data_IF_255173379781
#
_entry.id   IF_255173379781
#
_cell.length_a   1.000
_cell.length_b   1.000
_cell.length_c   1.000
_cell.angle_alpha   90.00
_cell.angle_beta   90.00
_cell.angle_gamma   90.00
#
_symmetry.space_group_name_H-M   'P 1'
#
loop_
_entity.id
_entity.type
_entity.pdbx_description
1 polymer ?
#
# COMPACT_ATOMS: atom_id res chain seq x y z
N UNK A 1 -4.03 1.14 18.20
CA UNK A 1 -3.96 0.20 17.43
C UNK A 1 -3.26 -0.85 17.24
N UNK A 2 -3.29 -2.14 17.36
CA UNK A 2 -2.38 -3.19 16.83
C UNK A 2 -1.62 -2.70 15.45
N UNK A 3 -0.28 -2.81 15.20
CA UNK A 3 0.41 -2.60 14.16
C UNK A 3 0.16 -3.46 12.67
N UNK A 4 0.13 -3.44 11.86
CA UNK A 4 -0.57 -4.22 10.59
C UNK A 4 0.95 -5.63 10.65
N UNK A 5 1.89 -5.48 10.74
CA UNK A 5 2.65 -6.08 10.99
C UNK A 5 4.00 -5.99 11.84
N UNK A 6 4.63 -7.30 12.17
CA UNK A 6 5.84 -6.86 13.22
C UNK A 6 7.16 -5.79 12.45
N UNK A 7 7.19 -5.26 11.50
CA UNK A 7 8.08 -4.64 11.01
C UNK A 7 7.76 -3.41 11.08
N UNK A 8 8.35 -2.60 12.13
CA UNK A 8 7.93 -0.66 11.78
C UNK A 8 7.77 0.06 10.50
N UNK A 9 9.41 -0.32 9.56
CA UNK A 9 9.00 0.48 8.33
C UNK A 9 8.31 -0.15 7.13
N UNK A 10 7.94 -1.35 7.36
CA UNK A 10 6.77 -1.40 6.81
C UNK A 10 5.34 -0.74 6.81
N UNK A 11 5.27 -0.73 8.39
CA UNK A 11 3.96 -0.08 8.67
C UNK A 11 4.24 1.41 8.45
N UNK A 12 4.97 2.45 8.61
CA UNK A 12 5.27 3.52 7.70
C UNK A 12 4.94 3.61 6.37
N UNK A 13 5.24 2.43 5.39
CA UNK A 13 4.68 2.35 4.08
C UNK A 13 3.39 2.19 3.57
N UNK A 14 2.80 1.58 4.57
CA UNK A 14 1.42 0.91 4.95
C UNK A 14 0.44 1.81 5.10
N UNK A 15 1.03 2.66 5.88
CA UNK A 15 0.31 4.22 6.45
C UNK A 15 0.56 5.18 5.25
N UNK A 16 1.73 5.26 4.52
CA UNK A 16 1.32 6.01 3.44
C UNK A 16 0.56 5.53 2.40
N UNK A 17 0.47 4.42 1.90
CA UNK A 17 0.00 3.50 1.13
C UNK A 17 -1.75 4.05 1.33
N UNK A 18 -1.99 3.30 2.11
CA UNK A 18 -3.83 3.53 2.73
C UNK A 18 -3.82 5.05 3.10
N UNK A 19 -2.88 5.61 3.15
CA UNK A 19 -3.37 7.42 3.60
C UNK A 19 -3.57 8.32 1.88
N UNK A 20 -2.74 7.88 1.12
CA UNK A 20 -2.19 8.23 -0.46
C UNK A 20 -3.36 7.37 -1.30
N UNK A 21 -4.08 6.73 -0.51
CA UNK A 21 -4.99 6.10 -1.78
C UNK A 21 -6.36 6.24 -1.24
N UNK A 22 -6.71 6.57 -0.11
CA UNK A 22 -8.19 7.48 0.57
C UNK A 22 -8.09 8.81 0.15
N UNK A 23 -6.82 9.31 -0.06
CA UNK A 23 -7.37 10.67 -0.56
C UNK A 23 -7.77 10.55 -2.01
N UNK A 24 -6.92 9.72 -3.11
CA UNK A 24 -6.97 9.72 -3.79
C UNK A 24 -8.47 9.02 -4.26
N UNK A 25 -9.10 8.06 -4.12
CA UNK A 25 -10.31 7.60 -4.13
C UNK A 25 -11.58 7.93 -3.64
N UNK A 26 -11.19 8.46 -2.27
CA UNK A 26 -12.36 9.29 -1.33
C UNK A 26 -13.45 7.93 -0.96
N UNK A 27 -14.37 8.42 -1.37
CA UNK A 27 -15.85 7.84 -1.02
C UNK A 27 -15.86 6.21 -1.71
N UNK A 28 -15.03 6.52 -2.90
CA UNK A 28 -14.92 4.57 -3.70
C UNK A 28 -13.84 3.99 -3.07
N UNK A 29 -13.07 4.18 -2.41
CA UNK A 29 -12.34 3.50 -1.36
C UNK A 29 -13.14 2.74 -0.41
N UNK A 30 -12.85 1.49 -0.58
CA UNK A 30 -13.30 0.56 0.27
C UNK A 30 -12.46 0.01 1.60
N UNK A 31 -11.59 -0.21 1.30
CA UNK A 31 -10.33 -0.85 2.34
C UNK A 31 -9.04 -1.25 0.88
N UNK A 32 -7.75 -1.48 2.17
CA UNK A 32 -6.69 -2.29 1.99
C UNK A 32 -6.23 -3.19 2.45
N UNK A 33 -6.06 -4.45 1.64
CA UNK A 33 -5.58 -5.50 2.19
C UNK A 33 -4.04 -5.89 2.33
N UNK A 34 -2.95 -6.45 3.00
CA UNK A 34 -2.31 -6.66 2.89
C UNK A 34 -2.26 -8.10 2.45
N UNK A 35 -1.52 -8.64 1.13
CA UNK A 35 -1.57 -10.39 1.13
C UNK A 35 -0.21 -10.67 1.16
N UNK A 36 0.11 -12.04 1.00
CA UNK A 36 1.22 -12.43 0.35
C UNK A 36 2.14 -12.76 1.58
N UNK A 37 2.90 -12.79 1.97
CA UNK A 37 4.01 -13.56 2.95
C UNK A 37 4.10 -12.82 4.22
N UNK A 38 3.91 -11.39 3.82
CA UNK A 38 3.38 -10.51 5.22
C UNK A 38 2.44 -10.76 5.53
N UNK A 39 1.46 -11.05 4.90
CA UNK A 39 -0.13 -11.08 5.09
C UNK A 39 -0.20 -12.74 6.34
N UNK A 40 0.55 -13.55 5.68
CA UNK A 40 0.08 -14.84 6.63
C UNK A 40 1.65 -15.43 7.89
N UNK A 41 2.39 -14.51 7.52
CA UNK A 41 3.90 -14.53 8.90
C UNK A 41 5.17 -15.56 7.77
N UNK A 42 5.12 -15.23 6.92
CA UNK A 42 5.91 -16.18 6.09
C UNK A 42 6.77 -15.41 4.93
N UNK A 43 6.90 -14.52 5.86
CA UNK A 43 7.61 -13.30 4.80
C UNK A 43 9.44 -13.27 5.34
N UNK A 44 10.35 -12.85 4.35
CA UNK A 44 11.70 -12.75 4.75
C UNK A 44 11.88 -11.20 4.13
N UNK A 45 13.24 -10.97 4.54
CA UNK A 45 13.49 -9.41 3.97
C UNK A 45 13.89 -9.67 2.21
N UNK A 46 13.74 -11.03 1.62
CA UNK A 46 13.72 -10.93 0.00
C UNK A 46 12.24 -10.85 -0.43
N UNK A 47 11.22 -11.22 0.56
CA UNK A 47 9.73 -10.59 0.25
C UNK A 47 9.34 -9.65 0.04
N UNK A 48 8.22 -9.85 -1.64
CA UNK A 48 7.70 -8.33 -2.14
C UNK A 48 6.12 -7.95 -1.18
N UNK A 49 5.94 -6.78 -0.96
CA UNK A 49 4.81 -6.33 -0.48
C UNK A 49 3.95 -6.22 -1.36
N UNK A 50 3.10 -7.66 -1.02
CA UNK A 50 1.71 -7.79 -2.01
C UNK A 50 0.25 -6.92 -1.06
N UNK A 51 -0.42 -6.13 -1.94
CA UNK A 51 -1.12 -5.80 -1.09
C UNK A 51 -2.99 -5.49 -2.01
N UNK A 52 -3.81 -5.53 -1.98
CA UNK A 52 -5.44 -5.18 -2.47
C UNK A 52 -5.74 -3.79 -2.36
N UNK A 53 -6.16 -3.02 -3.05
CA UNK A 53 -6.90 -1.68 -2.62
C UNK A 53 -8.42 -2.29 -3.28
N UNK A 54 -9.65 -2.27 -2.27
CA UNK A 54 -10.89 -2.74 -2.76
C UNK A 54 -11.40 -1.23 -3.14
N UNK A 55 -12.22 -1.17 -4.03
CA UNK A 55 -13.20 0.28 -4.60
C UNK A 55 -14.29 0.08 -4.85
N UNK A 56 -15.49 0.64 -4.47
CA UNK A 56 -16.63 0.80 -5.39
C UNK A 56 -17.06 1.17 -6.68
N UNK A 57 -16.62 0.13 -6.91
CA UNK A 57 -16.57 0.83 -8.71
C UNK A 57 -15.68 0.71 -9.48
N UNK A 58 -15.43 1.32 -10.67
CA UNK A 58 -14.41 1.25 -11.39
C UNK A 58 -13.48 2.45 -11.12
N UNK A 59 -12.09 2.24 -11.66
CA UNK A 59 -11.20 3.43 -10.91
C UNK A 59 -11.57 4.55 -12.25
N UNK A 60 -11.34 5.25 -11.87
CA UNK A 60 -11.60 6.39 -13.41
C UNK A 60 -10.25 6.69 -13.81
N UNK A 61 -10.71 7.16 -15.35
CA UNK A 61 -9.01 7.04 -15.63
C UNK A 61 -8.59 8.58 -15.21
N UNK A 62 -9.47 9.54 -14.31
CA UNK A 62 -8.84 10.52 -13.64
C UNK A 62 -8.16 10.46 -12.56
N UNK A 63 -8.60 9.57 -11.85
CA UNK A 63 -7.49 8.89 -10.85
C UNK A 63 -6.04 8.32 -10.71
N UNK A 64 -6.12 7.47 -12.37
CA UNK A 64 -5.13 7.02 -12.86
C UNK A 64 -3.39 7.49 -12.32
N UNK A 65 -3.41 9.19 -12.60
CA UNK A 65 -2.43 9.47 -12.89
C UNK A 65 -1.67 9.77 -11.26
N UNK A 66 -2.98 10.15 -10.61
CA UNK A 66 -2.67 10.67 -8.87
C UNK A 66 -2.11 9.05 -8.25
N UNK A 67 -2.41 7.99 -8.81
CA UNK A 67 -2.27 6.30 -8.27
C UNK A 67 -0.99 6.51 -8.93
N UNK A 68 -0.53 6.74 -9.96
CA UNK A 68 0.74 6.24 -10.22
C UNK A 68 2.07 7.38 -9.79
N UNK A 69 1.62 8.79 -9.82
CA UNK A 69 2.58 9.56 -9.00
C UNK A 69 2.64 8.84 -7.48
N UNK A 70 1.51 8.43 -6.30
CA UNK A 70 1.67 7.74 -5.75
C UNK A 70 2.38 6.47 -5.46
N UNK A 71 2.65 5.63 -6.29
CA UNK A 71 3.04 4.31 -6.55
C UNK A 71 4.82 4.86 -6.45
N UNK A 72 4.99 6.12 -7.39
CA UNK A 72 6.38 6.91 -7.95
C UNK A 72 6.56 7.34 -6.70
N UNK A 73 5.66 8.02 -5.38
CA UNK A 73 6.20 8.30 -3.97
C UNK A 73 6.89 7.37 -3.01
N UNK A 74 5.65 6.36 -3.10
CA UNK A 74 6.24 5.38 -2.53
C UNK A 74 7.25 4.61 -2.60
N UNK A 75 7.55 4.30 -3.71
CA UNK A 75 8.82 3.96 -3.88
C UNK A 75 10.44 4.58 -3.79
N UNK A 76 9.97 6.14 -3.82
CA UNK A 76 11.24 7.09 -3.47
C UNK A 76 11.47 7.05 -2.06
N UNK A 77 10.60 6.27 -0.87
CA UNK A 77 10.66 6.74 -0.15
C UNK A 77 11.89 6.10 1.08
N UNK A 78 12.29 6.48 1.87
CA UNK A 78 14.11 5.61 2.55
C UNK A 78 13.59 4.43 3.63
N UNK A 79 12.44 3.63 2.91
CA UNK A 79 12.64 2.33 3.97
C UNK A 79 12.72 1.16 3.31
N UNK A 80 13.48 -0.07 3.62
CA UNK A 80 13.67 -1.13 3.16
C UNK A 80 12.93 -1.59 2.01
N UNK A 81 11.66 -1.70 2.40
CA UNK A 81 10.63 -2.23 1.75
C UNK A 81 9.83 -1.18 0.49
N UNK A 82 10.05 -0.16 0.48
CA UNK A 82 9.61 0.85 -0.88
C UNK A 82 9.89 0.34 -2.30
N UNK A 83 11.05 -0.19 -1.88
CA UNK A 83 11.70 -0.97 -3.61
C UNK A 83 11.26 -2.64 -3.84
N UNK A 84 10.31 -3.05 -2.84
CA UNK A 84 9.54 -4.16 -2.88
C UNK A 84 8.56 -4.25 -3.19
N UNK A 85 7.72 -2.51 -3.76
CA UNK A 85 6.49 -2.65 -4.20
C UNK A 85 5.93 -3.19 -5.39
#
# INVERSE_FOLDING_TARGET
MAEPTSYPDLNVLLEELVSGVQAILGDTFCGAYLQGSFAVGDADVHSDVDFIVVTNGEVGDEDLPALRELHRRLHALDVPWAKHL
#
